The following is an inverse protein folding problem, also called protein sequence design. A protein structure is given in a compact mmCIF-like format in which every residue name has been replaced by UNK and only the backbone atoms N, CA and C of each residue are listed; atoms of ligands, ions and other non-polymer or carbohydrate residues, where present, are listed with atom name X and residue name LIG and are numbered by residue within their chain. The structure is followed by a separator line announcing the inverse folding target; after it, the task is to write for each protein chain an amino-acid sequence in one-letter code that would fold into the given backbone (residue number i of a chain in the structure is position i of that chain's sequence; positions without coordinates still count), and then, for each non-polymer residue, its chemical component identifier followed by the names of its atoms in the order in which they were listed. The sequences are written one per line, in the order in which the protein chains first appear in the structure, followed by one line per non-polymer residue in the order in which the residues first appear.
data_IF_554603833898
#
_entry.id   IF_554603833898
#
_cell.length_a   1.000
_cell.length_b   1.000
_cell.length_c   1.000
_cell.angle_alpha   90.00
_cell.angle_beta   90.00
_cell.angle_gamma   90.00
#
_symmetry.space_group_name_H-M   'P 1'
#
loop_
_entity.id
_entity.type
_entity.pdbx_description
1 polymer ?
#
# COMPACT_ATOMS: atom_id res chain seq x y z
N UNK A 1 1.86 12.51 61.40
CA UNK A 1 1.94 12.86 59.76
C UNK A 1 2.69 12.53 59.09
N UNK A 2 1.98 11.84 57.89
CA UNK A 2 2.90 11.51 56.60
C UNK A 2 1.58 10.57 56.09
N UNK A 3 0.93 11.38 55.01
CA UNK A 3 0.09 10.83 53.74
C UNK A 3 0.67 10.04 52.52
N UNK A 4 0.42 9.11 52.62
CA UNK A 4 1.11 8.24 51.02
C UNK A 4 0.08 8.80 50.22
N UNK A 5 0.50 9.53 49.06
CA UNK A 5 -0.16 9.92 47.80
C UNK A 5 0.96 8.64 46.70
N UNK A 6 -0.45 7.84 46.08
CA UNK A 6 -0.45 6.84 45.57
C UNK A 6 -0.98 7.80 44.22
N UNK A 7 0.06 7.77 43.06
CA UNK A 7 0.34 8.69 41.68
C UNK A 7 -0.11 7.34 40.61
N UNK A 8 -1.48 7.86 40.17
CA UNK A 8 -1.99 6.71 39.00
C UNK A 8 -1.68 7.41 37.96
N UNK A 9 -0.82 6.79 36.96
CA UNK A 9 -0.33 6.87 35.92
C UNK A 9 -1.46 6.62 34.94
N UNK A 10 -2.13 7.29 34.54
CA UNK A 10 -2.89 7.04 33.17
C UNK A 10 -1.94 7.55 31.88
N UNK A 11 -1.74 6.23 31.24
CA UNK A 11 -1.17 5.96 30.05
C UNK A 11 -2.27 6.64 28.97
N UNK A 12 -2.87 7.82 28.70
CA UNK A 12 -3.72 8.26 27.85
C UNK A 12 -2.80 7.70 25.97
N UNK A 13 -3.32 6.81 25.59
CA UNK A 13 -3.06 6.31 23.66
C UNK A 13 -3.63 7.73 23.21
N UNK A 14 -2.55 8.35 23.34
CA UNK A 14 -2.54 9.52 21.99
C UNK A 14 -2.30 9.51 20.82
N UNK A 15 -3.98 8.78 20.16
CA UNK A 15 -4.02 8.87 18.61
C UNK A 15 -3.02 10.09 17.70
N UNK A 16 -1.78 9.52 17.09
CA UNK A 16 -0.71 10.28 16.46
C UNK A 16 -1.72 10.42 15.03
N UNK A 17 -2.06 11.79 15.12
CA UNK A 17 -2.82 12.30 13.40
C UNK A 17 -1.78 12.76 13.08
N UNK A 18 -0.91 12.42 12.56
CA UNK A 18 -0.29 12.77 11.37
C UNK A 18 -0.95 13.26 10.30
N UNK A 19 -0.73 14.37 10.10
CA UNK A 19 -1.33 15.15 8.98
C UNK A 19 -1.12 15.03 7.84
N UNK A 20 -1.89 14.22 7.33
CA UNK A 20 -2.00 13.82 5.27
C UNK A 20 -1.48 15.36 5.09
N UNK A 21 -0.23 14.97 3.84
CA UNK A 21 -0.16 16.13 2.80
C UNK A 21 -1.07 16.04 1.60
N UNK A 22 -1.88 16.87 1.09
CA UNK A 22 -2.74 17.02 0.10
C UNK A 22 -1.94 17.07 -0.88
N UNK A 23 -0.86 16.83 -0.90
CA UNK A 23 0.49 16.55 -1.82
C UNK A 23 0.54 15.04 -1.87
N UNK A 24 0.84 13.94 -3.44
CA UNK A 24 1.80 12.75 -3.30
C UNK A 24 2.59 13.02 -3.02
N UNK A 25 3.09 12.01 -2.10
CA UNK A 25 4.24 12.11 -1.41
C UNK A 25 5.38 11.50 -2.28
N UNK A 26 6.62 11.92 -2.08
CA UNK A 26 8.09 11.94 -1.98
C UNK A 26 8.87 10.82 -2.12
N UNK A 27 8.62 9.63 -2.64
CA UNK A 27 9.22 7.81 -2.82
C UNK A 27 10.22 8.22 -3.49
N UNK A 28 11.63 7.10 -2.93
CA UNK A 28 12.77 6.87 -3.11
C UNK A 28 12.58 5.93 -4.68
N UNK A 29 12.26 6.14 -5.24
CA UNK A 29 11.90 5.24 -6.13
C UNK A 29 13.49 5.28 -7.05
N UNK A 30 14.23 5.48 -6.99
CA UNK A 30 15.66 5.41 -7.83
C UNK A 30 16.27 4.03 -6.79
N UNK A 31 16.23 4.53 -5.81
CA UNK A 31 16.53 3.51 -4.64
C UNK A 31 16.02 1.93 -4.35
N UNK A 32 14.40 2.59 -4.57
CA UNK A 32 13.76 0.62 -4.80
C UNK A 32 14.01 0.30 -6.36
N UNK A 33 14.53 0.52 -7.55
CA UNK A 33 14.63 0.05 -8.71
C UNK A 33 16.04 0.02 -9.06
N UNK A 34 16.85 0.43 -8.20
CA UNK A 34 18.56 -0.14 -7.90
C UNK A 34 18.20 -1.39 -7.30
N UNK A 35 17.29 -1.47 -5.88
CA UNK A 35 17.62 -2.79 -5.69
C UNK A 35 16.86 -4.28 -6.14
N UNK A 36 15.92 -3.27 -6.81
CA UNK A 36 14.71 -4.58 -7.84
C UNK A 36 15.77 -4.83 -8.63
N UNK A 37 16.52 -4.23 -9.20
CA UNK A 37 17.79 -4.81 -10.40
C UNK A 37 18.78 -5.62 -9.59
N UNK A 38 19.53 -5.22 -8.94
CA UNK A 38 20.35 -6.33 -8.03
C UNK A 38 19.89 -7.41 -7.35
N UNK A 39 18.37 -7.51 -7.04
CA UNK A 39 18.13 -8.84 -6.62
C UNK A 39 17.52 -9.44 -7.79
N UNK A 40 16.92 -9.07 -8.64
CA UNK A 40 16.47 -10.05 -10.02
C UNK A 40 17.78 -10.63 -10.16
N UNK A 41 18.90 -9.67 -10.23
CA UNK A 41 20.42 -10.60 -10.89
C UNK A 41 20.62 -11.31 -9.94
N UNK A 42 20.76 -10.85 -8.38
CA UNK A 42 21.24 -12.04 -7.47
C UNK A 42 20.84 -13.10 -7.69
N UNK A 43 19.18 -13.35 -7.68
CA UNK A 43 18.36 -14.61 -7.86
C UNK A 43 18.19 -15.19 -9.39
N UNK A 44 19.32 -14.87 -10.22
CA UNK A 44 19.29 -15.46 -12.03
C UNK A 44 18.01 -15.11 -12.46
N UNK A 45 16.79 -13.95 -12.47
CA UNK A 45 15.23 -14.42 -12.75
C UNK A 45 15.80 -14.41 -14.29
N UNK A 46 15.30 -15.30 -14.82
CA UNK A 46 14.88 -15.32 -16.42
C UNK A 46 14.66 -14.00 -16.91
N UNK A 47 13.74 -13.36 -16.46
CA UNK A 47 13.02 -11.69 -16.86
C UNK A 47 13.44 -10.73 -15.92
N UNK A 48 14.55 -10.66 -15.51
CA UNK A 48 15.16 -9.48 -14.37
C UNK A 48 14.70 -8.11 -15.11
N UNK A 49 14.12 -7.36 -13.59
CA UNK A 49 13.33 -5.86 -13.85
C UNK A 49 14.81 -4.92 -13.90
N UNK A 50 14.17 -4.37 -15.15
CA UNK A 50 16.03 -3.49 -15.65
C UNK A 50 15.72 -2.24 -14.99
N UNK A 51 16.58 -1.88 -14.31
CA UNK A 51 16.94 -0.03 -13.60
C UNK A 51 15.52 0.86 -14.20
N UNK A 52 15.80 0.89 -15.86
CA UNK A 52 14.93 1.77 -17.30
C UNK A 52 14.16 1.13 -16.62
N UNK A 53 13.48 0.24 -16.70
CA UNK A 53 12.09 -0.30 -16.73
C UNK A 53 11.12 -0.07 -15.85
N UNK A 54 11.68 -0.08 -14.84
CA UNK A 54 11.43 0.07 -13.41
C UNK A 54 11.23 1.80 -12.85
N UNK A 55 12.22 2.63 -13.49
CA UNK A 55 12.32 4.10 -13.13
C UNK A 55 10.59 4.39 -14.17
N UNK A 56 10.93 4.25 -15.65
CA UNK A 56 10.01 4.16 -16.13
C UNK A 56 8.25 3.53 -16.02
N UNK A 57 7.83 3.00 -15.09
CA UNK A 57 6.92 2.18 -14.88
C UNK A 57 6.65 3.36 -13.22
N UNK A 58 7.21 3.29 -11.99
CA UNK A 58 7.04 4.41 -11.78
C UNK A 58 6.64 5.75 -11.46
N UNK A 59 7.94 6.19 -12.70
CA UNK A 59 7.30 7.97 -12.94
C UNK A 59 5.90 7.93 -13.74
N UNK A 60 5.86 6.34 -14.49
CA UNK A 60 3.96 6.70 -15.45
C UNK A 60 2.83 6.49 -14.05
N UNK A 61 3.37 6.06 -12.59
CA UNK A 61 2.83 5.68 -11.65
C UNK A 61 2.44 6.89 -10.91
N UNK A 62 3.52 8.15 -11.02
CA UNK A 62 3.43 8.63 -10.28
C UNK A 62 2.54 9.93 -10.96
N UNK A 63 2.67 9.85 -12.06
CA UNK A 63 1.65 11.13 -13.17
C UNK A 63 -0.06 10.26 -12.78
N UNK A 64 -0.08 9.54 -12.53
CA UNK A 64 -1.06 9.11 -12.61
C UNK A 64 -2.13 9.27 -11.36
N UNK A 65 -1.43 9.32 -9.73
CA UNK A 65 -1.01 9.42 -8.62
C UNK A 65 -1.67 10.77 -8.58
N UNK A 66 -0.93 11.69 -9.75
CA UNK A 66 -1.27 13.35 -10.02
C UNK A 66 -2.61 13.46 -9.79
N UNK A 67 -3.54 12.66 -10.52
CA UNK A 67 -4.66 12.73 -11.09
C UNK A 67 -5.71 11.91 -10.36
N UNK A 68 -5.27 11.27 -9.26
CA UNK A 68 -6.69 10.37 -8.56
C UNK A 68 -6.34 10.92 -7.27
N UNK A 69 -5.25 11.04 -6.70
CA UNK A 69 -5.10 11.54 -4.90
C UNK A 69 -6.22 12.49 -4.68
N UNK A 70 -5.83 13.79 -5.08
CA UNK A 70 -6.86 14.77 -4.48
C UNK A 70 -8.28 13.96 -4.81
N UNK A 71 -8.71 12.62 -5.37
CA UNK A 71 -10.13 12.22 -5.46
C UNK A 71 -10.32 11.33 -4.49
N UNK A 72 -8.89 10.41 -3.71
CA UNK A 72 -8.95 9.25 -3.01
C UNK A 72 -9.22 10.15 -1.50
N UNK A 73 -10.14 9.89 -0.49
CA UNK A 73 -10.14 10.45 0.82
C UNK A 73 -9.19 9.89 1.85
N UNK A 74 -8.90 11.26 2.50
CA UNK A 74 -7.49 10.51 3.98
C UNK A 74 -6.83 9.56 4.36
N UNK A 75 -8.25 8.50 4.80
CA UNK A 75 -7.89 7.14 5.41
C UNK A 75 -7.68 6.37 4.02
N UNK A 76 -7.88 6.89 3.21
CA UNK A 76 -7.46 5.79 1.58
C UNK A 76 -5.87 6.39 1.75
N UNK A 77 -6.06 7.31 1.19
CA UNK A 77 -4.25 8.03 1.37
C UNK A 77 -3.14 7.49 2.37
N UNK A 78 -3.29 7.63 3.41
CA UNK A 78 -3.09 7.08 4.70
C UNK A 78 -2.52 5.34 4.58
N UNK A 79 -3.17 4.50 4.40
CA UNK A 79 -3.48 3.38 4.63
C UNK A 79 -2.55 3.22 3.02
N UNK A 80 -2.96 3.49 1.98
CA UNK A 80 -2.02 2.78 0.87
C UNK A 80 -0.77 3.65 1.06
N UNK A 81 -0.41 4.79 1.27
CA UNK A 81 1.08 5.66 1.37
C UNK A 81 1.28 4.48 2.82
N UNK A 82 1.13 3.91 3.85
CA UNK A 82 1.58 3.41 4.55
C UNK A 82 1.85 1.79 4.21
N UNK A 83 1.39 1.45 2.88
CA UNK A 83 1.15 0.19 2.43
C UNK A 83 3.02 0.13 1.36
N UNK A 84 2.59 1.37 0.98
CA UNK A 84 3.42 1.25 -0.42
C UNK A 84 4.84 1.57 0.42
N UNK A 85 4.85 1.98 1.29
CA UNK A 85 6.67 2.50 2.25
C UNK A 85 6.66 1.16 3.39
N UNK A 86 5.59 -0.26 3.30
CA UNK A 86 6.09 -0.63 4.21
C UNK A 86 7.00 -1.58 3.96
N UNK A 87 7.90 -2.03 4.96
CA UNK A 87 9.38 -3.18 4.01
C UNK A 87 10.37 -2.30 4.17
N UNK A 88 10.59 -1.09 3.85
CA UNK A 88 11.35 -0.13 3.14
C UNK A 88 11.46 0.30 1.71
N UNK A 89 10.17 -0.56 1.05
CA UNK A 89 10.37 0.01 -0.49
C UNK A 89 8.99 0.92 -0.61
N UNK A 90 9.65 2.02 -1.36
CA UNK A 90 8.85 2.86 -1.51
C UNK A 90 8.53 3.16 -3.28
N UNK A 91 7.23 2.47 -3.41
CA UNK A 91 6.47 2.39 -4.81
C UNK A 91 5.63 2.97 -5.50
N UNK A 92 5.56 3.90 -5.65
CA UNK A 92 4.14 4.77 -6.76
C UNK A 92 3.10 3.52 -7.57
N UNK A 93 3.73 2.60 -7.69
CA UNK A 93 2.60 1.41 -8.78
C UNK A 93 2.24 0.70 -7.36
N UNK A 94 3.07 0.68 -6.54
CA UNK A 94 2.11 0.02 -5.61
C UNK A 94 0.96 0.53 -4.82
N UNK A 95 1.51 2.07 -4.47
CA UNK A 95 0.64 3.28 -3.88
C UNK A 95 -0.67 3.46 -4.61
N UNK A 96 -0.05 3.62 -6.31
CA UNK A 96 -1.44 3.81 -7.62
C UNK A 96 -2.34 2.93 -7.18
N UNK A 97 -1.90 1.23 -6.72
CA UNK A 97 -2.78 0.26 -7.06
C UNK A 97 -3.45 0.44 -5.67
N UNK A 98 -3.00 0.76 -4.75
CA UNK A 98 -3.72 0.32 -3.77
C UNK A 98 -5.06 1.24 -3.40
N UNK A 99 -5.14 2.35 -3.92
CA UNK A 99 -5.87 3.90 -4.17
C UNK A 99 -7.16 3.28 -5.41
N UNK A 100 -6.23 2.40 -6.19
CA UNK A 100 -7.66 2.00 -7.15
C UNK A 100 -8.14 1.02 -6.55
N UNK A 101 -7.86 -0.02 -6.15
CA UNK A 101 -8.35 -1.29 -5.27
C UNK A 101 -9.25 -0.86 -4.35
N UNK A 102 -9.12 0.58 -3.48
CA UNK A 102 -9.96 1.07 -2.81
C UNK A 102 -11.20 1.26 -3.35
N UNK A 103 -10.93 2.38 -4.45
CA UNK A 103 -11.76 2.81 -4.93
C UNK A 103 -13.01 1.63 -5.42
N UNK A 104 -12.22 0.35 -5.84
CA UNK A 104 -13.21 -0.93 -6.73
C UNK A 104 -13.80 -1.34 -5.55
N UNK A 105 -13.55 -1.28 -4.27
CA UNK A 105 -14.52 -2.13 -3.44
C UNK A 105 -15.79 -1.03 -3.29
N UNK A 106 -15.41 -0.07 -3.31
CA UNK A 106 -16.72 1.02 -3.39
C UNK A 106 -17.49 0.75 -4.58
N UNK A 107 -17.11 0.53 -5.14
CA UNK A 107 -18.40 0.08 -6.62
C UNK A 107 -18.65 -0.82 -6.39
N UNK A 108 -20.18 -1.14 -6.30
CA UNK A 108 -21.34 -1.84 -6.00
C UNK A 108 -21.12 -3.20 -7.26
N UNK A 109 -19.66 -3.95 -7.96
CA UNK A 109 -19.73 -5.03 -8.44
C UNK A 109 -20.67 -5.98 -7.74
N UNK A 110 -21.69 -6.32 -8.11
CA UNK A 110 -22.48 -7.33 -7.52
C UNK A 110 -21.91 -8.98 -7.44
N UNK A 111 -21.80 -8.90 -6.17
CA UNK A 111 -21.30 -10.48 -6.24
C UNK A 111 -21.84 -11.70 -7.06
N UNK A 112 -21.18 -11.61 -7.92
CA UNK A 112 -21.30 -12.82 -8.25
C UNK A 112 -21.44 -14.04 -7.84
N UNK A 113 -21.99 -14.37 -6.86
CA UNK A 113 -22.56 -15.91 -5.60
C UNK A 113 -21.30 -16.53 -6.39
N UNK A 114 -20.09 -16.95 -6.31
CA UNK A 114 -19.61 -18.07 -7.34
C UNK A 114 -20.16 -19.37 -6.63
N UNK A 115 -21.40 -19.65 -7.51
CA UNK A 115 -21.84 -20.89 -7.35
C UNK A 115 -20.95 -22.13 -7.88
N UNK A 116 -20.44 -22.22 -6.56
CA UNK A 116 -20.11 -24.07 -6.57
C UNK A 116 -20.01 -25.16 -7.60
N UNK A 117 -19.68 -25.21 -8.55
CA UNK A 117 -20.41 -26.63 -9.11
C UNK A 117 -19.55 -28.00 -8.44
N UNK A 118 -20.09 -27.74 -7.17
CA UNK A 118 -19.68 -29.35 -6.37
C UNK A 118 -20.98 -30.31 -6.71
N UNK A 119 -20.86 -30.67 -8.29
CA UNK A 119 -21.59 -31.76 -8.25
C UNK A 119 -21.16 -32.86 -8.06
N UNK A 120 -21.86 -33.56 -6.89
CA UNK A 120 -22.00 -35.06 -6.32
C UNK A 120 -20.83 -36.39 -7.32
N UNK A 121 -19.70 -36.16 -6.48
CA UNK A 121 -19.09 -37.55 -6.32
C UNK A 121 -19.31 -38.48 -5.77
N UNK A 122 -20.21 -38.93 -5.62
CA UNK A 122 -20.85 -40.35 -4.87
C UNK A 122 -21.67 -41.30 -5.42
N UNK A 123 -20.77 -41.99 -6.45
CA UNK A 123 -21.38 -43.59 -6.34
C UNK A 123 -20.08 -44.45 -6.48
N UNK A 124 -20.60 -45.62 -6.00
CA UNK A 124 -19.74 -46.89 -5.78
C UNK A 124 -19.19 -47.16 -7.36
#
# INVERSE_FOLDING_TARGET
MNIAALSAALLGSQLFVMPVSDRVPELKVEALCKATAADDKAMGLALPQSFADCMRDETTAQKQLGTVWGTASVPVRDSCEGEATAGGSQSYVDLLTCIQMAEWVKSPSASTRLRGASKNRNSQ
#
